data_IF_191356466318
#
_entry.id   IF_191356466318
#
_cell.length_a   1.000
_cell.length_b   1.000
_cell.length_c   1.000
_cell.angle_alpha   90.00
_cell.angle_beta   90.00
_cell.angle_gamma   90.00
#
_symmetry.space_group_name_H-M   'P 1'
#
loop_
_entity.id
_entity.type
_entity.pdbx_description
1 polymer ?
#
# COMPACT_ATOMS: atom_id res chain seq x y z
N UNK A 1 -3.51 31.40 6.00
CA UNK A 1 -4.32 30.72 5.50
C UNK A 1 -3.59 29.30 5.65
N UNK A 2 -4.01 28.55 6.39
CA UNK A 2 -3.04 26.90 7.32
C UNK A 2 -3.86 26.04 5.85
N UNK A 3 -4.78 25.93 5.36
CA UNK A 3 -5.10 24.66 4.09
C UNK A 3 -5.19 25.19 2.74
N UNK A 4 -5.31 24.87 2.13
CA UNK A 4 -5.35 25.20 0.65
C UNK A 4 -5.13 23.73 -0.35
N UNK A 5 -6.90 23.81 -0.75
CA UNK A 5 -6.32 22.79 -2.39
C UNK A 5 -7.09 23.68 -3.19
N UNK A 6 -6.37 23.14 -4.43
CA UNK A 6 -6.35 23.40 -5.83
C UNK A 6 -6.32 22.09 -6.35
N UNK A 7 -6.77 20.93 -5.94
CA UNK A 7 -7.22 19.90 -7.05
C UNK A 7 -8.04 20.21 -8.41
N UNK A 8 -7.59 19.42 -9.18
CA UNK A 8 -8.11 19.73 -10.60
C UNK A 8 -7.99 21.09 -10.99
N UNK A 9 -7.37 21.86 -10.94
CA UNK A 9 -7.31 23.62 -11.55
C UNK A 9 -6.45 23.34 -12.78
N UNK A 10 -6.05 22.10 -13.01
CA UNK A 10 -5.25 22.63 -14.82
C UNK A 10 -3.65 23.38 -14.05
N UNK A 11 -3.39 23.81 -12.84
CA UNK A 11 -2.32 24.35 -12.32
C UNK A 11 -1.13 24.33 -13.56
N UNK A 12 -0.68 22.94 -14.24
CA UNK A 12 0.40 22.63 -14.74
C UNK A 12 1.78 22.88 -14.48
N UNK A 13 2.70 23.09 -15.20
CA UNK A 13 4.05 22.86 -14.86
C UNK A 13 4.70 24.55 -14.32
N UNK A 14 4.06 25.30 -14.93
CA UNK A 14 4.43 26.97 -14.61
C UNK A 14 3.91 26.89 -13.21
N UNK A 15 2.09 26.72 -12.89
CA UNK A 15 1.77 26.87 -11.79
C UNK A 15 2.41 26.08 -10.81
N UNK A 16 3.14 24.85 -11.22
CA UNK A 16 3.45 24.20 -10.05
C UNK A 16 4.87 24.65 -9.46
N UNK A 17 5.73 25.44 -10.35
CA UNK A 17 7.11 25.86 -10.03
C UNK A 17 6.18 27.11 -9.10
N UNK A 18 5.71 28.12 -9.84
CA UNK A 18 5.20 28.86 -8.74
C UNK A 18 4.32 28.53 -7.72
N UNK A 19 4.10 27.71 -7.47
CA UNK A 19 3.89 27.10 -5.93
C UNK A 19 5.19 26.21 -5.14
N UNK A 20 5.97 25.87 -6.09
CA UNK A 20 6.80 25.74 -5.10
C UNK A 20 7.96 26.74 -4.48
N UNK A 21 8.08 28.13 -5.20
CA UNK A 21 8.82 29.24 -5.08
C UNK A 21 7.79 29.62 -3.82
N UNK A 22 6.38 29.92 -4.12
CA UNK A 22 5.99 30.15 -2.86
C UNK A 22 5.86 29.57 -1.75
N UNK A 23 5.92 28.51 -1.48
CA UNK A 23 6.24 27.42 -0.46
C UNK A 23 7.54 27.78 0.24
N UNK A 24 8.06 28.32 -0.46
CA UNK A 24 10.28 28.61 0.17
C UNK A 24 9.75 29.49 1.13
N UNK A 25 8.68 30.43 1.02
CA UNK A 25 8.56 31.11 1.80
C UNK A 25 7.64 31.45 2.68
N UNK A 26 6.54 30.55 2.51
CA UNK A 26 5.41 30.60 3.13
C UNK A 26 5.48 29.53 4.77
N UNK A 27 5.84 30.11 5.57
CA UNK A 27 5.76 29.42 7.22
C UNK A 27 4.13 29.42 7.66
N UNK A 28 2.98 29.59 7.02
CA UNK A 28 1.52 29.09 7.44
C UNK A 28 1.06 28.12 7.03
N UNK A 29 1.13 27.79 5.96
CA UNK A 29 0.09 26.38 5.22
C UNK A 29 0.39 25.22 5.73
N UNK A 30 -0.47 24.93 5.95
CA UNK A 30 -0.38 23.11 6.77
C UNK A 30 -0.47 22.04 6.11
N UNK A 31 -1.36 22.19 5.14
CA UNK A 31 -2.02 21.13 4.12
C UNK A 31 -1.95 21.77 2.75
N UNK A 32 -1.82 21.00 1.79
CA UNK A 32 -1.82 21.49 0.74
C UNK A 32 -2.21 20.26 -0.52
N UNK A 33 -3.29 20.77 -1.30
CA UNK A 33 -3.95 19.75 -2.31
C UNK A 33 -3.81 20.02 -3.50
N UNK A 34 -3.00 19.59 -4.53
CA UNK A 34 -2.60 19.74 -5.65
C UNK A 34 -3.18 18.79 -6.82
N UNK A 35 -4.07 17.59 -6.57
CA UNK A 35 -4.41 16.41 -7.07
C UNK A 35 -4.67 16.66 -8.52
N UNK A 36 -4.14 16.03 -9.97
CA UNK A 36 -4.47 15.98 -10.91
C UNK A 36 -4.68 17.75 -11.28
N UNK A 37 -3.69 17.73 -11.54
CA UNK A 37 -2.92 18.70 -11.90
C UNK A 37 -2.12 18.78 -13.02
N UNK A 38 -1.60 17.99 -13.53
CA UNK A 38 -0.37 17.99 -13.83
C UNK A 38 1.19 18.99 -13.92
N UNK A 39 1.19 18.79 -13.00
CA UNK A 39 2.36 19.65 -12.25
C UNK A 39 3.71 19.35 -13.20
N UNK A 40 3.67 18.05 -13.25
CA UNK A 40 5.39 17.67 -14.53
C UNK A 40 6.31 17.89 -13.42
N UNK A 41 7.65 17.79 -14.26
CA UNK A 41 8.80 16.90 -13.66
C UNK A 41 9.23 18.43 -12.65
N UNK A 42 9.09 19.56 -13.49
CA UNK A 42 10.00 21.15 -13.34
C UNK A 42 8.98 21.66 -11.77
N UNK A 43 7.96 21.29 -12.14
CA UNK A 43 6.63 21.74 -11.10
C UNK A 43 7.11 20.92 -10.01
N UNK A 44 7.10 19.66 -9.92
CA UNK A 44 7.29 18.43 -9.01
C UNK A 44 9.03 18.93 -8.34
N UNK A 45 9.57 19.17 -9.34
CA UNK A 45 11.44 20.03 -8.62
C UNK A 45 11.29 20.81 -8.05
N UNK A 46 10.55 21.75 -8.10
CA UNK A 46 10.30 22.98 -7.50
C UNK A 46 9.68 22.94 -6.36
N UNK A 47 8.83 22.05 -6.27
CA UNK A 47 7.79 21.31 -4.67
C UNK A 47 9.09 20.84 -4.00
N UNK A 48 9.60 20.09 -4.55
CA UNK A 48 10.47 19.12 -3.54
C UNK A 48 11.58 19.66 -3.11
N UNK A 49 12.16 20.98 -3.80
CA UNK A 49 13.50 21.51 -3.30
C UNK A 49 12.77 23.03 -2.58
N UNK A 50 11.74 23.45 -2.53
CA UNK A 50 10.71 23.83 -1.42
C UNK A 50 10.54 23.27 -0.18
N UNK A 51 10.59 21.95 -0.34
CA UNK A 51 10.10 20.45 1.02
C UNK A 51 11.66 20.70 1.37
N UNK A 52 12.52 20.86 1.44
CA UNK A 52 13.66 20.74 2.06
C UNK A 52 14.22 21.82 3.12
N UNK A 53 13.59 23.03 2.84
CA UNK A 53 13.15 24.64 3.60
C UNK A 53 12.03 24.75 4.29
N UNK A 54 11.09 24.00 3.79
CA UNK A 54 9.94 24.77 4.47
C UNK A 54 9.33 23.52 5.48
N UNK A 55 9.00 24.66 6.87
CA UNK A 55 8.51 24.37 8.22
C UNK A 55 7.10 23.92 8.70
N UNK A 56 6.84 24.36 7.93
CA UNK A 56 5.74 24.54 8.09
C UNK A 56 4.24 23.77 7.58
N UNK A 57 4.72 23.21 6.47
CA UNK A 57 3.72 22.39 5.41
C UNK A 57 3.67 20.70 5.97
N UNK A 58 2.38 19.86 6.63
CA UNK A 58 1.80 19.12 7.38
C UNK A 58 1.39 17.81 6.64
N UNK A 59 1.11 18.55 5.18
CA UNK A 59 0.87 17.35 4.65
C UNK A 59 0.37 18.09 2.93
N UNK A 60 0.92 17.01 2.36
CA UNK A 60 0.79 17.02 0.77
C UNK A 60 0.25 16.51 -0.03
N UNK A 61 -0.12 16.62 -1.21
CA UNK A 61 -1.11 15.73 -1.61
C UNK A 61 -0.61 16.23 -3.45
N UNK A 62 0.49 14.89 -3.88
CA UNK A 62 0.47 15.33 -5.31
C UNK A 62 0.00 13.99 -6.09
N UNK A 63 -0.91 12.98 -5.99
CA UNK A 63 -1.61 12.17 -6.45
C UNK A 63 -2.24 12.87 -8.11
N UNK A 64 -1.71 11.85 -9.01
CA UNK A 64 -1.97 12.08 -10.25
C UNK A 64 -1.46 13.36 -11.00
N UNK A 65 -0.32 13.49 -11.11
CA UNK A 65 0.16 14.63 -11.56
C UNK A 65 1.70 14.72 -13.00
N UNK A 66 1.99 13.86 -12.69
CA UNK A 66 3.03 13.14 -14.13
C UNK A 66 4.49 13.93 -13.39
N UNK A 67 4.76 13.93 -12.55
CA UNK A 67 5.90 14.18 -12.06
C UNK A 67 7.09 13.23 -12.42
N UNK A 68 6.84 12.29 -13.67
CA UNK A 68 7.95 11.81 -14.12
C UNK A 68 9.52 11.23 -13.21
N UNK A 69 10.25 10.55 -14.18
CA UNK A 69 11.13 9.67 -13.77
C UNK A 69 11.62 10.00 -12.57
N UNK A 70 12.55 11.26 -12.86
CA UNK A 70 13.85 11.58 -12.63
C UNK A 70 13.73 12.57 -10.72
N UNK A 71 11.47 12.81 -10.61
CA UNK A 71 11.18 13.47 -9.84
C UNK A 71 11.23 12.90 -8.21
N UNK A 72 11.16 11.66 -8.39
CA UNK A 72 11.62 10.65 -7.32
C UNK A 72 13.03 10.90 -6.35
N UNK A 73 13.96 11.17 -7.02
CA UNK A 73 15.64 12.12 -6.06
C UNK A 73 15.23 13.25 -5.58
N UNK A 74 14.57 13.89 -6.56
CA UNK A 74 14.09 15.26 -6.29
C UNK A 74 13.48 15.51 -4.36
N UNK A 75 12.53 14.48 -4.38
CA UNK A 75 11.14 13.97 -3.40
C UNK A 75 12.15 13.11 -2.02
N UNK A 76 13.30 12.55 -2.64
CA UNK A 76 14.26 11.70 -1.56
C UNK A 76 14.95 12.66 -1.14
N UNK A 77 15.38 13.49 -1.15
CA UNK A 77 16.50 14.50 -0.83
C UNK A 77 15.85 15.58 0.04
N UNK A 78 14.68 15.85 -0.41
CA UNK A 78 13.63 16.85 0.58
C UNK A 78 13.30 16.02 1.75
N UNK A 79 13.30 14.80 1.32
CA UNK A 79 12.72 14.09 2.83
C UNK A 79 13.85 13.88 3.71
N UNK A 80 15.34 13.66 3.37
CA UNK A 80 16.19 13.37 3.96
C UNK A 80 16.44 14.84 5.29
N UNK A 81 15.99 15.97 4.45
CA UNK A 81 16.12 17.45 5.43
C UNK A 81 14.87 17.91 6.36
N UNK A 82 13.72 17.26 5.48
CA UNK A 82 12.31 17.75 6.23
C UNK A 82 12.09 17.51 7.27
N UNK A 83 11.59 18.31 7.93
CA UNK A 83 11.46 17.43 9.25
C UNK A 83 9.80 17.53 9.97
N UNK A 84 9.20 18.38 9.25
CA UNK A 84 7.90 18.77 9.38
C UNK A 84 6.60 17.80 8.64
N UNK A 85 6.92 17.68 7.55
CA UNK A 85 5.72 16.83 6.69
C UNK A 85 5.56 15.56 7.19
N UNK A 86 4.38 14.93 7.64
CA UNK A 86 3.98 14.20 8.12
C UNK A 86 3.19 13.28 7.28
N UNK A 87 2.50 13.75 5.79
CA UNK A 87 1.69 13.29 5.39
C UNK A 87 2.33 13.99 3.80
N UNK A 88 2.37 12.41 3.07
CA UNK A 88 2.68 12.68 1.52
C UNK A 88 2.41 11.58 0.29
N UNK A 89 1.35 12.25 -0.07
CA UNK A 89 1.06 11.32 -1.55
C UNK A 89 1.29 11.56 -2.80
N UNK A 90 2.08 10.57 -3.58
CA UNK A 90 2.65 10.68 -4.70
C UNK A 90 1.98 9.55 -5.51
N UNK A 91 1.29 9.33 -5.29
CA UNK A 91 0.31 7.92 -5.59
C UNK A 91 0.21 8.16 -7.82
N UNK A 92 0.36 7.59 -8.65
CA UNK A 92 -0.01 7.70 -9.97
C UNK A 92 0.99 8.88 -10.69
N UNK A 93 2.79 8.49 -10.45
CA UNK A 93 3.45 10.02 -10.46
C UNK A 93 4.24 9.44 -11.60
N UNK A 94 4.59 8.15 -12.14
CA UNK A 94 5.44 7.69 -12.78
C UNK A 94 7.01 8.38 -12.45
N UNK A 95 7.32 7.43 -11.51
CA UNK A 95 9.04 7.16 -10.75
C UNK A 95 9.53 6.45 -12.22
N UNK A 96 11.11 6.91 -12.10
CA UNK A 96 11.79 5.91 -12.42
C UNK A 96 11.92 4.38 -11.55
N UNK A 97 12.32 3.32 -12.18
CA UNK A 97 12.06 2.11 -11.16
C UNK A 97 13.34 2.17 -10.69
N UNK A 98 14.50 2.74 -11.46
CA UNK A 98 15.33 2.79 -10.75
C UNK A 98 16.15 3.55 -9.85
N UNK A 99 15.07 4.93 -9.62
CA UNK A 99 15.46 5.89 -8.47
C UNK A 99 14.61 6.41 -7.45
N UNK A 100 13.43 4.97 -7.41
CA UNK A 100 12.75 4.86 -6.25
C UNK A 100 13.35 4.50 -4.88
N UNK A 101 14.56 4.37 -5.10
CA UNK A 101 15.18 3.77 -3.77
C UNK A 101 15.55 5.08 -2.87
N UNK A 102 15.75 5.98 -3.64
CA UNK A 102 16.27 7.13 -3.24
C UNK A 102 15.43 8.04 -1.52
N UNK A 103 13.87 7.17 -1.88
CA UNK A 103 12.92 7.70 -1.13
C UNK A 103 13.27 6.56 0.08
N UNK A 104 13.47 5.09 -0.02
CA UNK A 104 13.86 4.15 0.79
C UNK A 104 14.77 4.64 1.67
N UNK A 105 16.27 5.35 0.97
CA UNK A 105 17.18 5.63 1.63
C UNK A 105 16.63 6.85 2.18
N UNK A 106 16.07 7.78 1.95
CA UNK A 106 15.24 9.00 2.85
C UNK A 106 14.44 8.80 4.47
N UNK A 107 14.15 7.36 3.93
CA UNK A 107 12.96 6.72 5.42
C UNK A 107 13.88 6.42 6.26
N UNK A 108 15.02 6.10 6.09
CA UNK A 108 16.10 5.56 7.16
C UNK A 108 16.26 6.88 8.55
N UNK A 109 16.95 8.16 8.03
CA UNK A 109 16.90 9.21 8.48
C UNK A 109 15.64 10.19 8.85
N UNK A 110 14.45 10.18 8.13
CA UNK A 110 13.07 11.15 8.30
C UNK A 110 12.93 10.29 9.33
N UNK A 111 12.65 11.45 10.43
CA UNK A 111 11.58 11.55 11.80
C UNK A 111 10.55 12.29 12.02
N UNK A 112 9.92 12.78 10.87
CA UNK A 112 8.49 13.00 10.86
C UNK A 112 7.68 12.30 9.96
N UNK A 113 7.96 11.90 9.12
CA UNK A 113 7.07 11.46 8.59
C UNK A 113 5.77 10.09 8.62
N UNK A 114 4.49 10.64 8.46
CA UNK A 114 3.81 9.43 9.32
C UNK A 114 3.16 8.55 7.92
N UNK A 115 2.27 9.19 7.39
CA UNK A 115 1.88 8.99 5.90
C UNK A 115 2.68 8.73 4.51
N UNK A 116 3.11 7.51 3.95
CA UNK A 116 3.54 7.72 2.58
C UNK A 116 3.12 6.92 1.95
N UNK A 117 2.44 7.32 0.53
CA UNK A 117 1.52 6.56 -0.59
C UNK A 117 2.58 7.18 -1.59
N UNK A 118 3.29 5.79 -2.28
CA UNK A 118 3.97 5.46 -2.91
C UNK A 118 2.88 4.77 -4.35
N UNK A 119 1.69 4.71 -4.58
CA UNK A 119 1.27 3.22 -5.05
C UNK A 119 1.14 3.93 -6.48
N UNK A 120 1.40 3.00 -7.51
CA UNK A 120 1.50 2.54 -9.32
C UNK A 120 2.70 4.03 -9.40
N UNK A 121 3.18 4.12 -9.08
CA UNK A 121 4.86 4.96 -9.41
C UNK A 121 6.03 4.15 -10.19
N UNK A 122 5.92 3.31 -10.69
CA UNK A 122 6.49 2.22 -11.43
C UNK A 122 7.80 1.74 -10.50
N UNK A 123 7.95 1.75 -8.84
CA UNK A 123 8.61 1.34 -7.99
C UNK A 123 8.81 -0.23 -8.71
N UNK A 124 10.46 -1.05 -8.57
CA UNK A 124 10.71 -2.26 -8.90
C UNK A 124 11.38 -2.80 -7.34
N UNK A 125 11.64 -4.18 -7.64
CA UNK A 125 12.40 -4.89 -6.63
C UNK A 125 13.51 -4.12 -5.73
N UNK A 126 14.38 -3.39 -6.52
CA UNK A 126 15.38 -2.89 -5.95
C UNK A 126 14.85 -1.72 -4.97
N UNK A 127 13.76 -0.64 -5.45
CA UNK A 127 13.69 0.00 -4.75
C UNK A 127 13.06 -0.46 -3.39
N UNK A 128 11.76 -1.44 -3.55
CA UNK A 128 11.71 -2.03 -2.48
C UNK A 128 12.52 -2.60 -1.51
N UNK A 129 13.53 -3.09 -1.91
CA UNK A 129 14.69 -3.75 -0.86
C UNK A 129 15.28 -2.64 0.10
N UNK A 130 15.36 -1.17 -0.50
CA UNK A 130 15.69 -0.20 0.55
C UNK A 130 14.69 0.21 0.93
N UNK A 131 13.56 0.34 0.42
CA UNK A 131 12.42 0.64 1.74
C UNK A 131 12.16 -0.49 2.59
N UNK A 132 12.40 -1.89 2.65
CA UNK A 132 11.91 -3.00 3.79
C UNK A 132 13.53 -2.59 4.70
N UNK A 133 14.87 -1.92 3.46
CA UNK A 133 15.86 -1.83 5.01
C UNK A 133 15.62 -0.56 5.71
N UNK A 134 15.24 0.15 5.31
CA UNK A 134 14.67 1.75 6.26
C UNK A 134 13.68 1.06 7.19
N UNK A 135 12.56 0.90 6.71
CA UNK A 135 11.49 0.07 7.77
C UNK A 135 11.85 -0.43 8.79
N UNK A 136 13.32 -1.48 8.52
CA UNK A 136 13.94 -2.23 10.14
C UNK A 136 14.12 -1.21 11.07
N UNK A 137 14.67 0.31 10.69
CA UNK A 137 15.26 1.31 11.77
C UNK A 137 14.27 2.25 11.91
N UNK A 138 12.77 2.41 11.16
CA UNK A 138 12.28 3.65 10.97
C UNK A 138 11.27 3.53 12.31
N UNK A 139 11.08 4.80 12.97
CA UNK A 139 10.03 4.24 13.83
C UNK A 139 9.00 5.57 14.00
N UNK A 140 8.52 6.17 12.97
CA UNK A 140 7.78 7.10 12.30
C UNK A 140 6.72 6.84 11.75
N UNK A 141 7.69 6.14 10.50
CA UNK A 141 5.96 5.90 9.41
C UNK A 141 5.03 4.72 10.11
N UNK A 142 3.65 5.14 10.08
CA UNK A 142 2.73 4.13 10.17
C UNK A 142 1.97 3.92 9.33
N UNK A 143 1.47 4.61 7.72
CA UNK A 143 0.83 4.42 6.95
C UNK A 143 1.63 4.15 5.79
N UNK A 144 1.99 3.05 4.54
CA UNK A 144 2.83 2.85 3.92
C UNK A 144 2.02 2.36 2.46
N UNK A 145 1.57 3.07 1.55
CA UNK A 145 0.61 2.40 0.24
C UNK A 145 1.99 2.40 -0.73
N UNK A 146 2.25 1.18 -1.53
CA UNK A 146 3.00 0.71 -2.73
C UNK A 146 2.21 -0.14 -4.01
N UNK A 147 0.70 -0.12 -3.44
CA UNK A 147 -0.04 -0.76 -4.85
C UNK A 147 0.60 -0.65 -6.17
N UNK A 148 0.04 -1.80 -6.81
CA UNK A 148 0.36 -1.78 -8.44
C UNK A 148 2.08 -1.06 -8.66
N UNK A 149 2.92 -1.68 -7.86
CA UNK A 149 4.47 -1.58 -8.28
C UNK A 149 4.87 -3.08 -8.06
N UNK A 150 6.00 -3.30 -9.36
CA UNK A 150 6.43 -4.41 -10.09
C UNK A 150 7.40 -4.88 -8.88
N UNK A 151 7.00 -5.10 -7.11
CA UNK A 151 8.04 -5.35 -6.03
C UNK A 151 8.41 -6.72 -6.29
N UNK A 152 7.34 -7.81 -6.82
CA UNK A 152 8.34 -9.17 -7.17
C UNK A 152 8.46 -9.72 -5.53
N UNK A 153 9.15 -11.09 -5.35
CA UNK A 153 9.29 -11.94 -4.38
C UNK A 153 10.15 -11.49 -3.74
N UNK A 154 11.04 -10.82 -3.92
CA UNK A 154 12.57 -10.05 -3.70
C UNK A 154 11.95 -8.79 -2.75
N UNK A 155 10.78 -7.93 -3.33
CA UNK A 155 9.90 -6.94 -2.37
C UNK A 155 9.73 -7.25 -1.33
N UNK A 156 8.76 -8.01 -1.18
CA UNK A 156 8.04 -9.08 -0.30
C UNK A 156 8.84 -9.74 0.66
N UNK A 157 10.20 -10.67 0.62
CA UNK A 157 10.73 -10.93 1.32
C UNK A 157 11.47 -9.66 2.20
N UNK A 158 11.80 -8.55 1.49
CA UNK A 158 12.63 -7.61 2.06
C UNK A 158 11.65 -6.40 3.33
N UNK A 159 10.50 -6.91 2.64
CA UNK A 159 9.70 -6.13 3.43
C UNK A 159 8.93 -7.13 5.34
N UNK A 160 8.66 -8.02 4.62
CA UNK A 160 8.81 -9.21 5.31
C UNK A 160 9.57 -9.35 6.41
N UNK A 161 10.74 -9.17 6.13
CA UNK A 161 11.76 -9.17 7.24
C UNK A 161 11.86 -7.89 8.21
N UNK A 162 11.64 -7.20 7.47
CA UNK A 162 11.27 -5.89 8.24
C UNK A 162 10.46 -5.78 9.14
N UNK A 163 9.03 -6.46 8.87
CA UNK A 163 7.81 -6.42 9.88
C UNK A 163 8.21 -7.40 10.90
N UNK A 164 9.32 -7.50 11.03
CA UNK A 164 9.85 -8.72 12.21
C UNK A 164 10.57 -7.78 13.21
N UNK A 165 11.00 -6.88 12.81
CA UNK A 165 11.80 -5.80 13.98
C UNK A 165 11.10 -4.38 13.83
N UNK A 166 10.52 -4.70 13.27
CA UNK A 166 9.27 -2.62 12.81
C UNK A 166 8.19 -2.91 13.62
N UNK A 167 8.13 -1.54 14.54
CA UNK A 167 7.35 -1.47 15.63
C UNK A 167 6.71 -0.58 15.32
N UNK A 168 6.35 0.27 14.43
CA UNK A 168 5.66 1.43 14.12
C UNK A 168 4.24 1.23 13.05
N UNK A 169 5.23 0.73 12.27
CA UNK A 169 4.16 0.67 10.97
C UNK A 169 2.90 -0.36 11.64
N UNK A 170 1.77 0.61 11.39
CA UNK A 170 0.17 0.08 11.35
C UNK A 170 -0.54 0.00 9.76
N UNK A 171 -0.30 0.41 8.90
CA UNK A 171 -1.09 0.00 7.78
C UNK A 171 0.19 -0.27 6.61
N UNK A 172 -0.35 -1.33 6.10
CA UNK A 172 0.47 -1.36 4.86
C UNK A 172 -0.25 -1.84 3.57
N UNK A 173 -0.04 -1.48 2.57
CA UNK A 173 -0.47 -1.72 1.45
C UNK A 173 -0.59 -2.14 -0.03
N UNK A 174 -0.02 -3.30 -0.53
CA UNK A 174 0.62 -4.22 -1.57
C UNK A 174 -0.54 -4.26 -2.63
N UNK A 175 -1.52 -4.08 -3.06
CA UNK A 175 -2.14 -4.88 -3.54
C UNK A 175 -1.50 -4.72 -5.19
N UNK A 176 -1.16 -6.11 -5.73
CA UNK A 176 -1.05 -5.82 -7.57
C UNK A 176 0.63 -5.74 -7.10
N UNK A 177 1.16 -5.96 -6.15
CA UNK A 177 2.54 -6.08 -6.51
C UNK A 177 3.37 -6.98 -6.99
N UNK A 178 3.02 -8.27 -7.48
CA UNK A 178 3.77 -9.14 -7.92
C UNK A 178 5.00 -10.09 -6.78
N UNK A 179 3.76 -9.98 -5.67
CA UNK A 179 5.06 -10.68 -4.30
C UNK A 179 5.00 -12.56 -4.78
N UNK A 180 4.07 -13.09 -5.13
CA UNK A 180 4.06 -14.33 -5.18
C UNK A 180 3.85 -15.60 -3.78
N UNK A 181 4.15 -16.38 -4.14
CA UNK A 181 4.25 -17.26 -2.49
C UNK A 181 5.35 -16.83 -1.95
N UNK A 182 6.79 -16.92 -2.03
CA UNK A 182 7.64 -16.54 -1.58
C UNK A 182 7.35 -15.32 -0.59
N UNK A 183 7.27 -13.91 -1.31
CA UNK A 183 6.81 -13.25 -0.71
C UNK A 183 5.78 -12.51 0.06
N UNK A 184 4.99 -13.39 -0.54
CA UNK A 184 3.76 -13.23 0.43
C UNK A 184 3.81 -14.43 1.90
N UNK A 185 4.45 -15.22 2.00
CA UNK A 185 4.98 -16.31 2.78
C UNK A 185 5.66 -15.33 3.98
N UNK A 186 7.10 -14.57 3.23
CA UNK A 186 7.95 -13.86 4.33
C UNK A 186 6.88 -12.90 5.19
N UNK A 187 6.15 -11.91 4.37
CA UNK A 187 4.75 -11.47 5.26
C UNK A 187 4.23 -11.83 5.86
N UNK A 188 3.06 -12.94 5.52
CA UNK A 188 2.61 -13.96 6.30
C UNK A 188 3.82 -14.13 7.48
N UNK A 189 4.56 -14.69 7.56
CA UNK A 189 5.33 -15.36 8.89
C UNK A 189 5.85 -13.94 9.66
N UNK A 190 6.04 -13.11 9.19
CA UNK A 190 6.61 -11.97 10.08
C UNK A 190 5.61 -11.31 10.95
N UNK A 191 4.21 -11.68 10.44
CA UNK A 191 3.09 -11.31 11.05
C UNK A 191 2.43 -12.26 12.75
N UNK A 192 3.85 -13.64 12.74
CA UNK A 192 3.65 -14.44 13.83
C UNK A 192 3.87 -13.27 14.88
N UNK A 193 4.82 -12.51 14.76
CA UNK A 193 6.07 -11.89 15.89
C UNK A 193 5.58 -10.34 15.48
N UNK A 194 4.98 -9.62 14.82
CA UNK A 194 4.57 -8.17 14.42
C UNK A 194 3.61 -7.86 15.45
N UNK A 195 3.65 -6.98 16.47
CA UNK A 195 2.70 -6.26 16.98
C UNK A 195 2.20 -5.41 16.77
N UNK A 196 2.32 -4.50 15.53
CA UNK A 196 1.97 -2.99 15.21
C UNK A 196 1.29 -3.16 14.34
N UNK A 197 0.96 -3.80 13.10
CA UNK A 197 0.26 -3.83 12.09
C UNK A 197 -1.35 -4.27 12.50
N UNK A 198 -1.89 -3.32 12.19
CA UNK A 198 -3.17 -3.32 12.16
C UNK A 198 -4.16 -3.65 11.01
N UNK A 199 -3.66 -2.98 9.61
CA UNK A 199 -3.88 -3.18 8.46
C UNK A 199 -3.22 -3.67 7.30
N UNK A 200 -3.51 -5.17 6.44
CA UNK A 200 -2.71 -5.61 5.80
C UNK A 200 -3.61 -5.34 4.49
N UNK A 201 -3.41 -5.16 3.11
CA UNK A 201 -3.56 -5.49 1.74
C UNK A 201 -2.87 -6.07 0.96
N UNK A 202 -2.68 -7.31 0.82
CA UNK A 202 -1.71 -8.15 -0.12
C UNK A 202 -2.76 -8.73 -1.26
N UNK A 203 -4.10 -8.29 -1.74
CA UNK A 203 -4.85 -8.91 -2.71
C UNK A 203 -4.05 -8.87 -4.00
N UNK A 204 -4.46 -9.15 -5.31
CA UNK A 204 -3.77 -9.61 -6.20
C UNK A 204 -2.60 -9.62 -6.80
N UNK A 205 -1.80 -10.92 -5.80
CA UNK A 205 -0.28 -10.83 -5.50
C UNK A 205 0.06 -12.34 -5.93
N UNK A 206 -1.20 -13.55 -6.24
CA UNK A 206 -0.65 -14.25 -6.98
C UNK A 206 -0.01 -15.38 -5.92
N UNK A 207 -0.37 -15.11 -4.15
CA UNK A 207 0.05 -16.30 -3.73
C UNK A 207 -0.07 -17.29 -3.39
N UNK A 208 -0.76 -18.14 -4.12
CA UNK A 208 -0.88 -19.33 -4.50
C UNK A 208 -0.94 -20.31 -3.26
N UNK A 209 -0.85 -21.42 -3.61
CA UNK A 209 -1.79 -22.71 -2.34
C UNK A 209 -0.85 -23.10 -0.92
N UNK A 210 0.36 -22.48 -0.74
CA UNK A 210 0.93 -22.74 0.22
C UNK A 210 1.04 -21.48 1.09
N UNK A 211 0.32 -20.10 0.78
CA UNK A 211 0.35 -19.59 1.59
C UNK A 211 -0.38 -19.22 2.75
N UNK A 212 -1.44 -19.90 2.81
CA UNK A 212 -2.88 -19.56 3.36
C UNK A 212 -3.02 -20.95 4.57
N UNK A 213 -1.99 -21.44 4.97
CA UNK A 213 -1.57 -22.14 6.11
C UNK A 213 -0.55 -21.79 7.19
N UNK A 214 0.13 -20.64 6.51
CA UNK A 214 1.11 -19.54 7.16
C UNK A 214 -0.12 -18.71 7.79
N UNK A 215 -0.85 -17.87 7.40
CA UNK A 215 -2.03 -16.86 7.75
C UNK A 215 -2.82 -17.66 8.58
N UNK A 216 -3.77 -19.16 8.27
CA UNK A 216 -4.09 -19.50 9.24
C UNK A 216 -3.36 -19.69 10.85
N UNK A 217 -2.09 -20.29 10.49
CA UNK A 217 -1.26 -20.16 11.83
C UNK A 217 -1.25 -18.58 12.72
N UNK A 218 -1.24 -17.35 11.94
CA UNK A 218 -0.79 -16.39 11.95
C UNK A 218 -2.36 -15.95 12.65
N UNK A 219 -3.75 -16.36 12.07
CA UNK A 219 -4.44 -15.56 12.34
C UNK A 219 -4.94 -16.05 13.43
N UNK A 220 -4.62 -17.16 14.22
CA UNK A 220 -4.66 -17.95 15.19
C UNK A 220 -3.66 -17.13 17.00
N UNK A 221 -2.73 -16.71 16.75
CA UNK A 221 -1.82 -16.24 17.76
C UNK A 221 -1.92 -14.52 17.35
N UNK A 222 -1.94 -14.22 16.04
CA UNK A 222 -2.55 -13.03 16.38
C UNK A 222 -3.59 -11.60 16.15
N UNK A 223 -3.11 -10.94 17.39
CA UNK A 223 -4.17 -10.41 17.86
C UNK A 223 -4.27 -9.18 17.61
N UNK A 224 -3.86 -8.65 17.00
CA UNK A 224 -3.26 -7.10 16.33
C UNK A 224 -4.17 -6.96 15.35
N UNK A 225 -4.28 -7.90 13.96
CA UNK A 225 -4.40 -7.20 12.80
C UNK A 225 -5.87 -7.23 13.12
N UNK A 226 -6.48 -5.96 12.43
CA UNK A 226 -7.89 -5.85 12.31
C UNK A 226 -8.46 -5.82 11.11
N UNK A 227 -7.80 -5.94 9.73
CA UNK A 227 -8.26 -5.77 8.25
C UNK A 227 -6.92 -6.51 8.23
N UNK A 228 -7.77 -7.57 6.51
CA UNK A 228 -7.01 -8.41 5.82
C UNK A 228 -7.76 -8.78 4.74
N UNK A 229 -6.68 -7.74 3.79
CA UNK A 229 -7.36 -8.22 2.31
C UNK A 229 -6.12 -9.26 1.62
N UNK A 230 -7.17 -10.43 1.42
CA UNK A 230 -6.71 -11.60 0.61
C UNK A 230 -7.06 -11.55 -0.75
N UNK A 231 -7.77 -10.81 -1.33
CA UNK A 231 -8.51 -11.74 -2.73
C UNK A 231 -7.60 -11.60 -3.55
N UNK A 232 -8.35 -12.39 -4.74
CA UNK A 232 -7.16 -12.60 -5.99
C UNK A 232 -6.12 -13.36 -5.85
N UNK A 233 -5.82 -13.74 -4.99
CA UNK A 233 -4.65 -14.68 -4.85
C UNK A 233 -4.24 -16.06 -5.29
N UNK A 234 -5.46 -16.79 -5.38
CA UNK A 234 -5.65 -18.24 -5.37
C UNK A 234 -5.33 -18.82 -4.52
N UNK A 235 -6.10 -18.60 -3.60
CA UNK A 235 -5.61 -19.24 -2.18
C UNK A 235 -6.04 -21.10 -2.29
N UNK A 236 -7.15 -21.14 -3.02
CA UNK A 236 -7.83 -22.80 -3.02
C UNK A 236 -8.30 -23.16 -2.01
N UNK A 237 -8.69 -24.24 -1.55
CA UNK A 237 -9.81 -24.58 -0.86
C UNK A 237 -9.01 -25.28 0.31
N UNK A 238 -7.62 -25.78 0.42
CA UNK A 238 -6.95 -25.79 1.77
C UNK A 238 -6.54 -24.95 2.68
N UNK A 239 -6.39 -23.75 2.07
CA UNK A 239 -6.13 -22.56 3.17
C UNK A 239 -7.53 -21.60 2.83
N UNK A 240 -8.71 -21.96 2.45
CA UNK A 240 -9.83 -21.27 2.38
C UNK A 240 -10.40 -22.22 4.37
N UNK A 241 -9.80 -23.59 4.44
CA UNK A 241 -10.07 -24.08 5.49
C UNK A 241 -9.39 -23.74 6.55
N UNK A 242 -7.41 -23.83 6.64
CA UNK A 242 -7.23 -23.47 7.50
C UNK A 242 -7.71 -21.66 7.61
N UNK A 243 -8.09 -21.15 7.19
CA UNK A 243 -8.25 -19.25 7.75
C UNK A 243 -9.60 -19.74 8.47
N UNK A 244 -10.84 -20.25 7.98
CA UNK A 244 -11.81 -21.04 8.40
C UNK A 244 -11.88 -21.33 9.93
N UNK A 245 -10.79 -22.40 10.11
CA UNK A 245 -10.62 -23.05 11.35
C UNK A 245 -9.60 -22.11 11.97
N UNK A 246 -8.76 -20.83 11.94
CA UNK A 246 -8.21 -19.96 12.48
C UNK A 246 -9.41 -19.06 13.00
N UNK A 247 -9.98 -18.62 12.43
CA UNK A 247 -11.59 -18.02 12.94
C UNK A 247 -12.18 -18.34 14.22
N UNK A 248 -12.08 -19.32 13.90
CA UNK A 248 -13.05 -20.12 15.66
C UNK A 248 -12.36 -19.23 16.83
N UNK A 249 -10.77 -19.12 16.36
CA UNK A 249 -10.17 -18.89 17.84
C UNK A 249 -10.02 -17.19 17.85
N UNK A 250 -9.76 -16.62 16.29
CA UNK A 250 -9.29 -15.10 16.54
C UNK A 250 -10.73 -14.45 16.87
N UNK A 251 -9.93 -13.49 17.91
CA UNK A 251 -11.21 -12.76 18.68
C UNK A 251 -11.04 -11.02 17.57
N UNK A 252 -9.94 -10.69 17.13
CA UNK A 252 -9.51 -9.80 16.88
C UNK A 252 -9.91 -9.15 15.26
N UNK A 253 -9.58 -9.65 14.18
CA UNK A 253 -9.79 -9.27 12.96
C UNK A 253 -11.51 -9.10 12.91
N UNK A 254 -11.32 -8.24 12.30
CA UNK A 254 -13.06 -7.09 11.81
C UNK A 254 -13.13 -7.20 10.63
N UNK A 255 -12.39 -7.09 9.69
CA UNK A 255 -12.69 -7.27 8.06
C UNK A 255 -11.64 -8.07 7.58
N UNK A 256 -12.45 -8.73 6.62
CA UNK A 256 -11.55 -10.09 5.69
C UNK A 256 -12.35 -10.01 4.73
N UNK A 257 -11.31 -10.01 3.33
CA UNK A 257 -11.96 -10.15 2.09
C UNK A 257 -10.62 -11.53 1.42
N UNK A 258 -11.78 -12.26 1.53
CA UNK A 258 -11.20 -13.57 0.56
C UNK A 258 -11.39 -13.91 -0.65
N UNK A 259 -12.46 -12.78 -1.50
CA UNK A 259 -12.73 -12.86 -2.86
C UNK A 259 -11.78 -13.44 -3.86
N UNK A 260 -12.30 -14.14 -4.81
CA UNK A 260 -11.59 -14.68 -5.89
C UNK A 260 -10.44 -15.10 -5.91
N UNK A 261 -10.61 -16.30 -4.64
CA UNK A 261 -9.36 -17.34 -4.37
C UNK A 261 -9.96 -18.15 -4.19
N UNK A 262 -10.92 -18.93 -5.37
CA UNK A 262 -11.17 -20.29 -5.47
C UNK A 262 -11.17 -21.23 -4.14
N UNK A 263 -12.04 -20.59 -3.24
CA UNK A 263 -11.60 -21.54 -1.93
C UNK A 263 -12.69 -23.30 -1.70
N UNK A 264 -13.33 -23.19 -2.73
CA UNK A 264 -14.22 -24.30 -3.50
C UNK A 264 -15.23 -24.63 -1.82
N UNK A 265 -16.41 -25.67 -1.75
CA UNK A 265 -17.33 -25.63 -1.21
C UNK A 265 -16.58 -26.13 0.27
N UNK A 266 -15.51 -26.69 0.64
CA UNK A 266 -14.92 -27.15 2.07
C UNK A 266 -14.47 -25.64 2.93
N UNK A 267 -13.88 -24.82 1.91
CA UNK A 267 -12.88 -23.44 2.53
C UNK A 267 -14.47 -22.65 3.08
N UNK A 268 -15.40 -22.79 2.10
CA UNK A 268 -16.48 -22.27 2.85
C UNK A 268 -17.30 -22.44 3.77
N UNK A 269 -17.61 -23.60 3.95
CA UNK A 269 -17.93 -24.38 4.66
C UNK A 269 -17.37 -24.07 6.14
N UNK A 270 -16.02 -24.29 6.39
CA UNK A 270 -15.37 -23.96 7.32
C UNK A 270 -15.08 -22.66 8.05
N UNK A 271 -14.92 -21.36 7.10
CA UNK A 271 -15.65 -20.02 7.11
C UNK A 271 -17.02 -20.27 7.87
N UNK A 272 -17.89 -20.50 7.28
CA UNK A 272 -19.02 -20.35 7.89
C UNK A 272 -19.68 -21.04 8.94
N UNK A 273 -18.83 -22.26 9.49
CA UNK A 273 -18.87 -22.99 10.93
C UNK A 273 -18.06 -22.05 11.96
N UNK A 274 -17.04 -20.88 11.54
CA UNK A 274 -16.26 -20.06 12.07
C UNK A 274 -17.32 -18.99 12.42
N UNK A 275 -17.97 -18.88 11.84
CA UNK A 275 -19.30 -17.56 11.83
C UNK A 275 -20.08 -17.96 12.37
N UNK A 276 -20.28 -18.76 13.41
CA UNK A 276 -21.28 -19.23 14.10
C UNK A 276 -20.77 -19.37 15.42
N UNK A 277 -19.41 -18.97 16.01
CA UNK A 277 -19.09 -18.69 17.13
C UNK A 277 -17.82 -17.70 17.19
N UNK A 278 -17.64 -16.73 16.12
CA UNK A 278 -16.59 -15.54 15.97
C UNK A 278 -17.53 -14.26 15.99
N UNK A 279 -17.29 -13.51 16.81
CA UNK A 279 -18.21 -12.39 17.27
C UNK A 279 -17.31 -10.66 17.00
N UNK A 280 -15.81 -11.12 16.40
CA UNK A 280 -15.02 -10.09 16.11
C UNK A 280 -15.24 -9.68 14.77
N UNK A 281 -15.65 -10.53 14.06
CA UNK A 281 -15.33 -10.44 12.38
C UNK A 281 -16.97 -9.56 12.09
N UNK A 282 -16.83 -7.99 11.45
CA UNK A 282 -17.97 -7.37 11.00
C UNK A 282 -18.16 -7.54 9.97
N UNK A 283 -16.68 -7.67 8.90
CA UNK A 283 -17.36 -7.44 7.58
C UNK A 283 -16.58 -8.65 6.73
N UNK A 284 -17.02 -9.64 5.99
CA UNK A 284 -16.48 -10.81 5.35
C UNK A 284 -16.63 -10.32 3.68
N UNK A 285 -16.03 -10.69 2.95
CA UNK A 285 -16.13 -10.82 1.31
C UNK A 285 -15.50 -11.99 0.78
N UNK A 286 -16.53 -12.73 0.61
CA UNK A 286 -16.06 -14.18 -0.25
C UNK A 286 -16.49 -13.96 -2.04
N UNK A 287 -16.68 -12.92 -2.27
CA UNK A 287 -17.30 -13.08 -4.12
C UNK A 287 -16.10 -14.14 -4.56
N UNK A 288 -17.36 -14.76 -5.54
CA UNK A 288 -16.33 -15.64 -6.88
C UNK A 288 -17.03 -15.06 -7.84
N UNK A 289 -16.36 -15.06 -9.21
CA UNK A 289 -17.51 -14.99 -10.38
C UNK A 289 -17.78 -16.21 -10.64
N UNK A 290 -19.29 -15.77 -11.32
CA UNK A 290 -19.82 -17.28 -11.80
C UNK A 290 -19.73 -17.11 -13.09
N UNK A 291 -18.85 -18.11 -13.48
CA UNK A 291 -18.46 -18.39 -14.98
C UNK A 291 -20.45 -18.46 -15.62
N UNK A 292 -21.55 -17.46 -16.12
CA UNK A 292 -21.64 -18.40 -17.04
C UNK A 292 -21.48 -18.77 -18.80
N UNK A 293 -21.58 -19.99 -18.65
CA UNK A 293 -21.49 -20.67 -19.78
C UNK A 293 -21.85 -20.07 -20.87
N UNK A 294 -23.47 -19.41 -21.01
CA UNK A 294 -24.26 -19.13 -22.08
C UNK A 294 -23.48 -17.81 -22.20
N UNK A 295 -23.08 -16.93 -21.75
CA UNK A 295 -22.25 -15.91 -22.52
C UNK A 295 -21.54 -15.45 -23.40
N UNK A 296 -20.75 -16.48 -24.05
CA UNK A 296 -19.96 -16.70 -25.08
C UNK A 296 -18.81 -15.35 -25.50
N UNK A 297 -18.70 -15.09 -24.15
CA UNK A 297 -17.26 -14.26 -24.14
C UNK A 297 -16.41 -14.38 -23.49
N UNK A 298 -15.17 -14.95 -24.57
CA UNK A 298 -14.19 -15.37 -24.19
C UNK A 298 -13.18 -13.97 -24.03
N UNK A 299 -13.67 -13.06 -23.05
CA UNK A 299 -13.16 -12.07 -22.76
C UNK A 299 -12.43 -11.96 -21.42
N UNK A 300 -11.20 -12.49 -20.74
CA UNK A 300 -10.49 -12.55 -20.48
C UNK A 300 -10.28 -10.67 -20.21
N UNK A 301 -11.22 -10.04 -20.08
CA UNK A 301 -10.79 -8.69 -19.50
C UNK A 301 -9.55 -8.46 -18.50
N UNK A 302 -8.32 -8.24 -18.97
CA UNK A 302 -7.01 -8.38 -18.04
C UNK A 302 -7.60 -7.01 -17.13
N UNK A 303 -7.31 -6.98 -15.69
CA UNK A 303 -7.97 -5.95 -14.88
C UNK A 303 -7.61 -4.35 -15.22
N UNK A 304 -6.01 -4.57 -15.94
CA UNK A 304 -5.45 -3.10 -16.50
C UNK A 304 -6.75 -2.46 -17.26
N UNK A 305 -7.88 -2.88 -17.70
CA UNK A 305 -8.33 -1.75 -18.90
C UNK A 305 -10.10 -1.54 -18.38
N UNK A 306 -10.39 -2.24 -17.21
CA UNK A 306 -12.08 -2.25 -16.56
C UNK A 306 -11.89 -0.90 -15.80
N UNK A 307 -12.43 0.43 -16.30
CA UNK A 307 -12.82 1.59 -15.16
C UNK A 307 -13.82 1.34 -14.24
N UNK A 308 -14.69 0.03 -14.34
CA UNK A 308 -15.47 -0.33 -13.33
C UNK A 308 -15.06 -0.78 -11.73
N UNK A 309 -13.55 -1.24 -12.29
CA UNK A 309 -13.14 -2.33 -11.34
C UNK A 309 -12.35 -1.22 -10.05
N UNK A 310 -12.67 0.65 -10.04
CA UNK A 310 -11.88 1.32 -9.67
C UNK A 310 -12.97 1.51 -8.26
N UNK A 311 -13.69 1.03 -8.24
CA UNK A 311 -15.22 1.56 -7.43
C UNK A 311 -14.90 0.37 -6.42
N UNK A 312 -14.70 -0.70 -6.71
CA UNK A 312 -14.79 -1.79 -6.09
C UNK A 312 -13.42 -2.13 -5.27
N UNK A 313 -12.57 -1.35 -5.41
CA UNK A 313 -11.27 -0.98 -4.41
C UNK A 313 -11.52 0.28 -3.57
N UNK A 314 -12.29 0.65 -3.40
CA UNK A 314 -13.16 1.41 -2.38
C UNK A 314 -14.22 0.93 -1.52
N UNK A 315 -14.31 0.30 -0.79
CA UNK A 315 -14.75 -0.22 1.41
C UNK A 315 -13.86 -1.20 1.56
#
# INVERSE_FOLDING_TARGET
MKELSLSDCNVGEEGGRAIGDALKTNSNLQKLDLRTNNIGPEGGRAISDALKTNSSLQELNLTYNNLGLETSRAFGEALKTNSCLQRLDLEQNIFDPEDGWVIGDALKTNTCLQKLDLAYNGLGPYSCRVIGGALKTNLWLQELYLDGNKLGPEGGCSIGDALKTNSCLQKLFLCGTDLGEEGGSAIANALKTNASLRELNLAYNNLGLEVGHVFGDVLKTNSNLTVLYLNQNNLGPENGRAIGDALKTNSNLQILNLGFNNLGPEGVRAIQDALKTNSSLQQLKLTYYKHDPDDGSENWVEPRTNPFLRSAYRV
#
